data_IF_983509053710
#
_entry.id   IF_983509053710
#
_cell.length_a   1.000
_cell.length_b   1.000
_cell.length_c   1.000
_cell.angle_alpha   90.00
_cell.angle_beta   90.00
_cell.angle_gamma   90.00
#
_symmetry.space_group_name_H-M   'P 1'
#
loop_
_entity.id
_entity.type
_entity.pdbx_description
1 polymer ?
#
# COMPACT_ATOMS: atom_id res chain seq x y z
N UNK A 1 -2.30 7.78 -1.22
CA UNK A 1 -1.75 6.55 -0.66
C UNK A 1 -1.21 5.75 -1.81
N UNK A 2 -1.65 5.80 -3.31
CA UNK A 2 -1.25 4.73 -3.89
C UNK A 2 0.53 4.82 -4.14
N UNK A 3 0.75 6.18 -4.14
CA UNK A 3 2.38 6.16 -4.08
C UNK A 3 3.27 5.19 -2.80
N UNK A 4 2.62 5.60 -1.95
CA UNK A 4 2.91 4.96 -0.63
C UNK A 4 2.62 3.30 -0.80
N UNK A 5 1.92 2.80 -1.61
CA UNK A 5 1.67 1.67 -1.80
C UNK A 5 2.55 1.09 -3.20
N UNK A 6 3.35 1.96 -3.46
CA UNK A 6 3.69 1.43 -4.70
C UNK A 6 3.31 1.50 -6.05
N UNK A 7 1.54 1.60 -6.38
CA UNK A 7 0.62 1.85 -7.46
C UNK A 7 0.86 3.02 -8.20
N UNK A 8 1.63 3.44 -7.87
CA UNK A 8 1.77 5.16 -8.91
C UNK A 8 3.63 5.22 -8.39
N UNK A 9 4.45 5.73 -9.11
CA UNK A 9 5.28 6.52 -9.01
C UNK A 9 5.34 7.57 -8.18
N UNK A 10 6.38 8.28 -7.21
CA UNK A 10 6.73 9.44 -6.90
C UNK A 10 6.80 10.29 -8.12
N UNK A 11 6.56 11.58 -8.65
CA UNK A 11 7.00 12.45 -9.42
C UNK A 11 8.77 13.23 -8.52
N UNK A 12 8.57 13.22 -6.99
CA UNK A 12 9.05 14.05 -5.99
C UNK A 12 8.91 13.79 -4.32
N UNK A 13 9.79 14.07 -3.53
CA UNK A 13 10.14 13.29 -2.20
C UNK A 13 10.66 11.71 -1.91
N UNK A 14 10.13 11.62 -0.56
CA UNK A 14 10.52 10.54 0.01
C UNK A 14 9.80 10.01 0.91
N UNK A 15 9.76 8.73 1.20
CA UNK A 15 8.91 8.21 2.50
C UNK A 15 9.74 7.54 3.39
N UNK A 16 9.98 7.77 4.53
CA UNK A 16 10.32 7.17 5.54
C UNK A 16 9.25 6.45 6.56
N UNK A 17 10.17 5.06 7.08
CA UNK A 17 9.54 4.28 7.79
C UNK A 17 10.45 4.09 8.82
N UNK A 18 10.00 4.61 9.98
CA UNK A 18 10.87 4.47 11.20
C UNK A 18 12.45 5.14 11.17
N UNK A 19 12.51 6.07 10.00
CA UNK A 19 13.42 7.03 10.11
C UNK A 19 14.23 6.51 8.83
N UNK A 20 13.93 5.24 8.48
CA UNK A 20 14.42 4.58 6.77
C UNK A 20 13.80 4.89 6.10
N UNK A 21 14.09 5.32 4.68
CA UNK A 21 13.85 5.68 3.75
C UNK A 21 13.62 4.37 2.98
N UNK A 22 12.44 4.61 2.18
CA UNK A 22 11.76 3.34 1.46
C UNK A 22 11.38 3.83 -0.46
N UNK A 23 11.82 2.75 -0.82
CA UNK A 23 11.09 2.99 -2.17
C UNK A 23 10.15 1.91 -2.71
N UNK A 24 9.31 1.94 -3.16
CA UNK A 24 7.93 0.82 -3.55
C UNK A 24 7.50 1.22 -4.97
N UNK A 25 8.47 0.00 -5.79
CA UNK A 25 7.51 0.03 -7.06
C UNK A 25 6.87 -0.85 -7.29
N UNK A 26 6.13 -1.57 -6.31
CA UNK A 26 5.03 -2.51 -6.35
C UNK A 26 4.37 -2.73 -5.01
N UNK A 27 2.75 -3.07 -4.92
CA UNK A 27 2.54 -3.13 -3.17
C UNK A 27 2.85 -4.57 -2.70
N UNK A 28 3.62 -5.72 -3.18
CA UNK A 28 4.41 -6.65 -2.63
C UNK A 28 5.67 -6.00 -1.67
N UNK A 29 6.46 -4.98 -2.26
CA UNK A 29 7.10 -4.18 -1.08
C UNK A 29 6.56 -3.48 -0.20
N UNK A 30 5.94 -2.67 -0.55
CA UNK A 30 4.98 -1.82 0.41
C UNK A 30 4.49 -2.90 2.11
N UNK A 31 3.87 -3.94 1.05
CA UNK A 31 2.98 -4.58 2.15
C UNK A 31 4.47 -5.88 3.28
N UNK A 32 5.46 -5.94 2.59
CA UNK A 32 6.37 -6.73 3.52
C UNK A 32 7.49 -5.68 4.22
N UNK A 33 7.11 -4.11 4.06
CA UNK A 33 7.70 -3.21 5.02
C UNK A 33 6.27 -2.70 6.24
N UNK A 34 5.44 -3.62 5.88
CA UNK A 34 4.33 -3.63 7.02
C UNK A 34 3.20 -2.66 6.82
N UNK A 35 3.11 -2.13 5.67
CA UNK A 35 2.15 -1.16 5.54
C UNK A 35 0.78 -1.77 4.97
N UNK A 36 -0.51 -2.06 5.52
CA UNK A 36 -1.38 -2.38 5.03
C UNK A 36 -2.13 -1.57 4.41
N UNK A 37 -2.71 -1.68 3.67
CA UNK A 37 -4.21 -0.61 2.72
C UNK A 37 -5.54 -0.63 2.73
N UNK A 38 -6.42 -0.05 3.14
CA UNK A 38 -7.98 0.41 2.63
C UNK A 38 -8.23 1.06 2.16
N UNK A 39 -8.93 0.77 1.15
CA UNK A 39 -9.18 1.17 -0.11
C UNK A 39 -10.60 2.37 0.60
N UNK A 40 -10.45 3.13 -0.17
CA UNK A 40 -11.75 4.34 -0.08
C UNK A 40 -13.18 4.17 -0.76
N UNK A 41 -12.78 3.06 -1.40
CA UNK A 41 -14.30 2.30 -1.93
C UNK A 41 -13.84 1.22 -1.83
N UNK A 42 -15.14 0.11 -1.01
CA UNK A 42 -15.24 -1.09 -0.98
C UNK A 42 -14.72 -2.23 -2.10
N UNK A 43 -13.60 -2.55 -1.89
CA UNK A 43 -13.19 -3.52 -3.00
C UNK A 43 -13.12 -5.49 -2.15
N UNK A 44 -14.30 -5.24 -2.46
CA UNK A 44 -15.17 -7.00 -1.55
C UNK A 44 -14.65 -7.53 -2.73
N UNK A 45 -14.05 -8.66 -2.87
CA UNK A 45 -14.03 -9.51 -3.59
C UNK A 45 -15.62 -10.23 -3.44
N UNK A 46 -16.44 -10.40 -4.43
CA UNK A 46 -17.89 -10.46 -4.42
C UNK A 46 -17.89 -12.16 -4.14
N UNK A 47 -18.58 -12.34 -2.96
CA UNK A 47 -18.86 -13.26 -2.56
C UNK A 47 -18.75 -14.02 -1.02
N UNK A 48 -17.54 -13.28 -0.30
CA UNK A 48 -17.14 -13.18 0.91
C UNK A 48 -18.00 -13.25 2.27
N UNK A 49 -18.89 -13.93 2.90
CA UNK A 49 -18.87 -13.70 4.14
C UNK A 49 -18.10 -13.10 5.05
N UNK A 50 -18.62 -12.35 6.39
CA UNK A 50 -17.52 -11.44 7.30
C UNK A 50 -16.71 -12.50 7.59
N UNK A 51 -17.10 -14.05 8.26
CA UNK A 51 -15.98 -15.18 8.41
C UNK A 51 -14.87 -15.54 7.35
N UNK A 52 -15.56 -15.34 6.19
CA UNK A 52 -14.38 -15.61 5.13
C UNK A 52 -13.50 -14.71 4.86
#
# INVERSE_FOLDING_TARGET
MNILYGLLPSDEGSVYIDGVEQHFDNPKQAMAAGIGMVHQHFMLVNVFTVAE
#
